data_IF_694968181297
#
_entry.id   IF_694968181297
#
_cell.length_a   1.000
_cell.length_b   1.000
_cell.length_c   1.000
_cell.angle_alpha   90.00
_cell.angle_beta   90.00
_cell.angle_gamma   90.00
#
_symmetry.space_group_name_H-M   'P 1'
#
loop_
_entity.id
_entity.type
_entity.pdbx_description
1 polymer ?
#
# COMPACT_ATOMS: atom_id res chain seq x y z
N UNK A 1 -17.18 -16.56 7.44
CA UNK A 1 -16.28 -15.63 6.86
C UNK A 1 -15.34 -14.42 7.99
N UNK A 2 -14.45 -15.47 8.38
CA UNK A 2 -13.58 -14.38 9.63
C UNK A 2 -12.03 -14.61 8.57
N UNK A 3 -11.80 -15.74 7.88
CA UNK A 3 -10.68 -15.25 6.78
C UNK A 3 -10.49 -14.12 6.22
N UNK A 4 -11.61 -13.63 5.73
CA UNK A 4 -12.32 -12.65 4.40
C UNK A 4 -11.53 -11.16 5.48
N UNK A 5 -12.44 -11.10 6.98
CA UNK A 5 -11.96 -10.24 7.65
C UNK A 5 -10.79 -9.79 8.21
N UNK A 6 -10.75 -11.08 8.56
CA UNK A 6 -8.98 -11.24 9.11
C UNK A 6 -7.56 -10.49 7.88
N UNK A 7 -8.17 -11.16 6.71
CA UNK A 7 -7.79 -11.06 5.49
C UNK A 7 -7.68 -9.47 5.13
N UNK A 8 -8.91 -8.68 5.08
CA UNK A 8 -9.00 -6.86 5.14
C UNK A 8 -8.59 -6.45 5.87
N UNK A 9 -8.01 -7.02 7.16
CA UNK A 9 -7.65 -6.76 8.08
C UNK A 9 -5.83 -6.13 8.28
N UNK A 10 -5.51 -6.91 7.59
CA UNK A 10 -4.16 -7.40 7.48
C UNK A 10 -3.95 -6.49 6.11
N UNK A 11 -4.30 -6.34 5.34
CA UNK A 11 -4.78 -5.66 4.19
C UNK A 11 -4.75 -4.11 4.23
N UNK A 12 -5.67 -3.86 5.30
CA UNK A 12 -5.69 -2.26 5.63
C UNK A 12 -4.28 -1.83 6.56
N UNK A 13 -3.94 -2.93 7.09
CA UNK A 13 -2.27 -2.87 7.97
C UNK A 13 -1.58 -2.59 7.07
N UNK A 14 -1.26 -3.50 6.36
CA UNK A 14 -0.22 -3.40 4.82
C UNK A 14 -0.37 -1.95 4.30
N UNK A 15 -1.13 -1.67 3.58
CA UNK A 15 -1.54 -0.43 2.92
C UNK A 15 -1.16 0.62 3.81
N UNK A 16 -1.34 0.76 4.88
CA UNK A 16 -0.84 2.18 6.01
C UNK A 16 0.63 1.66 6.49
N UNK A 17 1.14 0.50 6.48
CA UNK A 17 2.28 0.09 6.49
C UNK A 17 3.37 0.74 5.13
N UNK A 18 2.70 0.46 4.19
CA UNK A 18 3.46 1.00 2.81
C UNK A 18 3.44 2.28 2.60
N UNK A 19 2.37 3.04 2.93
CA UNK A 19 2.17 4.93 3.13
C UNK A 19 3.08 5.31 4.40
N UNK A 20 3.84 4.49 5.78
CA UNK A 20 4.35 5.25 6.15
C UNK A 20 5.84 4.46 5.64
N UNK A 21 5.95 3.32 4.66
CA UNK A 21 7.09 3.14 3.76
C UNK A 21 7.76 4.55 3.39
N UNK A 22 6.69 4.87 2.53
CA UNK A 22 6.15 5.96 1.27
C UNK A 22 6.84 7.48 2.41
N UNK A 23 6.13 7.94 3.19
CA UNK A 23 6.51 8.65 4.45
C UNK A 23 8.20 9.15 4.66
N UNK A 24 8.43 7.49 5.02
CA UNK A 24 9.78 7.56 5.45
C UNK A 24 10.68 7.69 4.56
N UNK A 25 10.44 7.29 2.76
CA UNK A 25 11.17 7.55 1.57
C UNK A 25 11.44 8.80 0.91
N UNK A 26 10.25 9.67 1.62
CA UNK A 26 10.35 10.89 1.36
C UNK A 26 11.25 12.15 2.36
N UNK A 27 11.24 11.72 3.50
CA UNK A 27 12.32 12.18 4.34
C UNK A 27 13.68 11.79 4.14
N UNK A 28 13.51 10.73 3.13
CA UNK A 28 15.31 10.28 2.60
C UNK A 28 16.10 11.31 2.21
N UNK A 29 17.79 11.70 2.36
CA UNK A 29 18.24 12.48 1.12
C UNK A 29 17.95 11.94 -0.49
N UNK A 30 18.13 12.48 -1.53
CA UNK A 30 17.82 12.34 -2.71
C UNK A 30 18.58 11.44 -3.27
N UNK A 31 20.49 11.25 -2.79
CA UNK A 31 21.26 10.06 -2.85
C UNK A 31 20.54 8.58 -2.58
N UNK A 32 20.07 8.43 -1.50
CA UNK A 32 19.35 7.49 -0.86
C UNK A 32 18.41 6.28 -1.76
N UNK A 33 17.61 7.99 -1.74
CA UNK A 33 16.12 7.67 -2.76
C UNK A 33 16.40 6.93 -4.11
N UNK A 34 17.64 7.66 -4.99
CA UNK A 34 18.11 7.04 -5.97
C UNK A 34 18.58 5.65 -5.99
N UNK A 35 18.90 5.38 -4.79
CA UNK A 35 19.55 3.76 -4.96
C UNK A 35 18.64 2.84 -4.47
N UNK A 36 17.29 3.66 -3.87
CA UNK A 36 16.06 2.77 -3.17
C UNK A 36 15.53 2.56 -4.62
N UNK A 37 15.35 2.96 -5.76
CA UNK A 37 14.88 3.37 -6.89
C UNK A 37 15.29 2.08 -7.93
N UNK A 38 17.01 2.59 -8.10
CA UNK A 38 17.67 1.49 -8.86
C UNK A 38 17.59 0.10 -8.27
N UNK A 39 17.57 -0.18 -6.59
CA UNK A 39 17.37 -1.36 -5.98
C UNK A 39 16.12 -1.71 -6.17
N UNK A 40 14.46 -1.06 -7.27
CA UNK A 40 13.52 -1.42 -7.08
C UNK A 40 13.30 -2.40 -8.34
N UNK A 41 12.59 -3.60 -7.83
CA UNK A 41 12.40 -4.22 -9.03
C UNK A 41 11.74 -3.44 -10.37
N UNK A 42 11.51 -4.17 -11.07
CA UNK A 42 11.40 -3.35 -12.64
C UNK A 42 9.99 -3.08 -12.94
N UNK A 43 8.72 -4.13 -11.89
CA UNK A 43 7.62 -4.27 -11.73
C UNK A 43 7.27 -2.76 -10.77
N UNK A 44 8.15 -2.49 -9.64
CA UNK A 44 7.43 -0.78 -8.70
C UNK A 44 8.71 -0.23 -8.65
N UNK A 45 8.52 0.58 -9.65
CA UNK A 45 9.88 2.06 -9.94
C UNK A 45 9.82 2.89 -8.51
N UNK A 46 8.73 2.88 -7.51
CA UNK A 46 8.96 3.66 -6.26
C UNK A 46 8.01 3.32 -5.26
N UNK A 47 8.08 3.47 -4.32
CA UNK A 47 6.95 3.46 -2.69
C UNK A 47 6.16 3.74 -2.98
N UNK A 48 6.15 4.98 -3.75
CA UNK A 48 4.67 6.08 -4.35
C UNK A 48 3.81 4.74 -4.88
N UNK A 49 4.38 4.45 -6.25
CA UNK A 49 3.69 3.89 -6.84
C UNK A 49 3.08 2.40 -6.25
N UNK A 50 3.73 1.76 -5.27
CA UNK A 50 3.75 0.74 -4.52
C UNK A 50 2.50 1.56 -3.58
N UNK A 51 2.23 2.30 -2.66
CA UNK A 51 1.70 2.91 -2.14
C UNK A 51 0.08 3.03 -2.77
N UNK A 52 -0.27 3.85 -4.02
CA UNK A 52 -0.87 4.61 -4.93
C UNK A 52 -1.40 3.12 -5.00
N UNK A 53 -1.09 1.89 -5.39
CA UNK A 53 -1.51 0.64 -6.21
C UNK A 53 -1.96 -0.10 -5.31
N UNK A 54 -1.73 -0.60 -3.82
CA UNK A 54 -2.07 -1.20 -2.97
C UNK A 54 -3.30 -0.43 -2.33
N UNK A 55 -3.62 1.20 -2.00
CA UNK A 55 -4.57 1.72 -1.99
C UNK A 55 -5.87 1.63 -2.71
N UNK A 56 -4.95 1.90 -4.54
CA UNK A 56 -6.14 1.41 -5.41
C UNK A 56 -7.00 0.16 -5.06
N UNK A 57 -6.16 -0.86 -4.76
CA UNK A 57 -6.58 -2.12 -4.64
C UNK A 57 -7.46 -2.55 -3.23
N UNK A 58 -6.88 -1.79 -2.46
CA UNK A 58 -8.17 -2.02 -1.13
C UNK A 58 -9.36 -1.27 -1.72
N UNK A 59 -9.27 -0.17 -1.94
CA UNK A 59 -10.67 0.59 -2.44
C UNK A 59 -11.65 -0.26 -3.21
N UNK A 60 -10.64 -1.07 -4.37
CA UNK A 60 -11.77 -1.85 -4.89
C UNK A 60 -12.21 -3.24 -4.62
N UNK A 61 -11.55 -3.42 -3.41
CA UNK A 61 -11.97 -4.74 -2.57
C UNK A 61 -12.97 -4.17 -1.69
N UNK A 62 -12.91 -3.13 -1.37
CA UNK A 62 -14.05 -2.87 -0.51
C UNK A 62 -15.22 -2.16 -1.16
N UNK A 63 -15.01 -2.22 -2.07
CA UNK A 63 -16.87 -1.46 -2.80
C UNK A 63 -17.01 -2.57 -3.62
N UNK A 64 -16.17 -3.77 -3.79
CA UNK A 64 -16.91 -5.27 -4.42
C UNK A 64 -17.01 -6.00 -3.21
N UNK A 65 -16.33 -5.56 -2.00
CA UNK A 65 -16.96 -6.43 -0.79
C UNK A 65 -18.14 -6.07 -0.42
N UNK A 66 -18.79 -4.76 -0.27
CA UNK A 66 -19.65 -3.47 -0.08
C UNK A 66 -19.83 -3.88 1.13
N UNK A 67 -18.59 -3.44 1.98
CA UNK A 67 -18.69 -2.99 3.47
C UNK A 67 -19.57 -1.38 3.41
N UNK A 68 -20.18 -1.59 2.40
CA UNK A 68 -21.50 0.01 2.62
C UNK A 68 -22.48 -0.42 3.28
N UNK A 69 -23.05 -1.67 3.73
CA UNK A 69 -24.00 -2.68 4.27
C UNK A 69 -24.21 -3.07 5.77
N UNK A 70 -24.15 -1.45 6.69
CA UNK A 70 -24.03 -1.85 8.10
C UNK A 70 -24.36 -0.45 8.64
N UNK A 71 -25.65 0.21 7.95
CA UNK A 71 -26.30 0.96 7.86
C UNK A 71 -28.23 0.97 8.81
#
# INVERSE_FOLDING_TARGET
>A
MVELDDFLYDFHRFANETHNLKDKYEKLPPDVKQKIIDAAPESIKSPNELYHSVFTWLERIDKEMNVTDRD
#
